data_IF_005688240466
#
_entry.id   IF_005688240466
#
_cell.length_a   1.000
_cell.length_b   1.000
_cell.length_c   1.000
_cell.angle_alpha   90.00
_cell.angle_beta   90.00
_cell.angle_gamma   90.00
#
_symmetry.space_group_name_H-M   'P 1'
#
loop_
_entity.id
_entity.type
_entity.pdbx_description
1 polymer ?
#
# COMPACT_ATOMS: atom_id res chain seq x y z
N UNK A 1 10.71 -29.61 -28.91
CA UNK A 1 11.07 -29.48 -27.27
C UNK A 1 10.07 -28.89 -27.05
N UNK A 2 9.34 -29.30 -25.86
CA UNK A 2 8.54 -28.72 -25.43
C UNK A 2 8.52 -28.20 -23.72
N UNK A 3 8.86 -26.86 -23.27
CA UNK A 3 9.15 -26.45 -21.84
C UNK A 3 8.10 -26.45 -21.09
N UNK A 4 7.62 -27.16 -20.41
CA UNK A 4 6.13 -26.34 -19.83
C UNK A 4 6.55 -25.68 -18.44
N UNK A 5 6.33 -24.57 -18.12
CA UNK A 5 6.86 -23.68 -16.90
C UNK A 5 5.33 -23.54 -16.42
N UNK A 6 5.64 -24.49 -15.45
CA UNK A 6 4.58 -24.68 -14.26
C UNK A 6 4.88 -23.50 -13.31
N UNK A 7 4.11 -22.39 -13.70
CA UNK A 7 3.79 -21.04 -12.36
C UNK A 7 2.79 -21.75 -11.78
N UNK A 8 3.14 -21.09 -10.36
CA UNK A 8 1.59 -21.43 -9.16
C UNK A 8 1.33 -20.18 -9.56
N UNK A 9 0.05 -20.06 -10.10
CA UNK A 9 -1.07 -19.14 -9.86
C UNK A 9 -0.98 -19.20 -8.20
N UNK A 10 -0.53 -17.80 -7.64
CA UNK A 10 -0.95 -17.24 -6.58
C UNK A 10 -2.27 -16.52 -6.36
N UNK A 11 -3.63 -17.15 -6.27
CA UNK A 11 -4.71 -16.29 -6.07
C UNK A 11 -4.77 -15.85 -4.94
N UNK A 12 -4.18 -14.56 -4.29
CA UNK A 12 -4.65 -14.16 -3.48
C UNK A 12 -6.13 -13.63 -3.41
N UNK A 13 -6.68 -14.66 -3.05
CA UNK A 13 -8.13 -14.91 -2.61
C UNK A 13 -8.25 -14.36 -0.94
N UNK A 14 -8.07 -13.67 -0.02
CA UNK A 14 -8.26 -13.45 1.18
C UNK A 14 -10.05 -13.23 1.51
N UNK A 15 -10.38 -14.33 1.67
CA UNK A 15 -11.58 -14.77 1.70
C UNK A 15 -12.01 -15.03 3.44
N UNK A 16 -12.28 -14.11 4.23
CA UNK A 16 -12.36 -14.15 5.33
C UNK A 16 -13.98 -14.95 6.17
N UNK A 17 -13.71 -16.14 6.64
CA UNK A 17 -14.65 -17.06 6.83
C UNK A 17 -14.56 -17.50 8.52
N UNK A 18 -15.34 -17.02 9.65
CA UNK A 18 -15.63 -17.86 10.63
C UNK A 18 -16.36 -18.37 10.95
N UNK A 19 -15.66 -19.27 12.14
CA UNK A 19 -16.43 -20.33 12.85
C UNK A 19 -16.15 -20.30 14.29
N UNK A 20 -17.05 -19.66 14.80
CA UNK A 20 -17.22 -20.10 16.59
C UNK A 20 -17.17 -21.06 16.89
N UNK A 21 -16.37 -21.46 17.50
CA UNK A 21 -16.69 -23.00 18.30
C UNK A 21 -16.46 -22.07 19.99
N UNK A 22 -17.54 -22.48 20.87
CA UNK A 22 -17.65 -22.52 22.02
C UNK A 22 -16.86 -24.30 22.63
N UNK A 23 -16.15 -23.61 23.99
CA UNK A 23 -16.05 -24.90 24.48
C UNK A 23 -15.91 -24.86 26.10
N UNK A 24 -17.03 -25.19 26.73
CA UNK A 24 -17.52 -25.56 28.11
C UNK A 24 -17.05 -26.37 28.84
N UNK A 25 -16.07 -25.92 29.94
CA UNK A 25 -16.16 -26.31 31.16
C UNK A 25 -15.53 -27.83 31.88
N UNK A 26 -14.76 -27.96 33.12
CA UNK A 26 -14.20 -28.73 33.59
C UNK A 26 -13.61 -28.25 35.08
N UNK A 27 -14.88 -28.15 35.83
CA UNK A 27 -14.08 -28.54 36.94
C UNK A 27 -13.62 -29.78 37.62
N UNK A 28 -12.52 -29.62 38.11
CA UNK A 28 -11.82 -30.35 39.06
C UNK A 28 -10.76 -30.47 39.91
N UNK A 29 -11.48 -29.98 41.70
CA UNK A 29 -11.11 -30.82 43.06
C UNK A 29 -9.16 -30.15 43.14
N UNK A 30 -9.35 -29.54 44.32
CA UNK A 30 -8.74 -29.20 45.44
C UNK A 30 -7.31 -30.71 45.84
N UNK A 31 -6.23 -30.88 45.74
CA UNK A 31 -5.36 -31.51 46.83
C UNK A 31 -4.48 -30.46 47.61
N UNK A 32 -4.17 -30.64 48.96
CA UNK A 32 -3.16 -30.19 49.28
C UNK A 32 -2.17 -30.75 49.49
N UNK A 33 -0.98 -30.06 48.96
CA UNK A 33 0.48 -30.57 49.14
C UNK A 33 1.57 -29.22 48.97
N UNK A 34 1.80 -29.37 50.34
CA UNK A 34 3.48 -28.99 51.12
C UNK A 34 4.14 -28.04 49.90
N UNK A 35 4.20 -26.84 50.83
CA UNK A 35 4.83 -25.59 50.50
C UNK A 35 6.51 -25.77 49.66
N UNK A 36 7.43 -26.02 48.96
CA UNK A 36 7.97 -25.72 48.37
C UNK A 36 8.31 -24.38 47.87
N UNK A 37 9.54 -23.96 48.51
CA UNK A 37 9.72 -22.54 48.13
C UNK A 37 10.51 -22.89 46.92
N UNK A 38 9.68 -22.32 46.28
CA UNK A 38 10.19 -21.77 44.86
C UNK A 38 10.26 -20.53 44.67
N UNK A 39 10.81 -19.92 44.11
CA UNK A 39 11.10 -18.32 43.98
C UNK A 39 9.77 -18.16 43.43
N UNK A 40 9.01 -17.22 43.70
CA UNK A 40 8.21 -15.90 43.72
C UNK A 40 8.09 -15.81 41.97
N UNK A 41 7.39 -16.30 41.00
CA UNK A 41 7.36 -16.15 39.44
C UNK A 41 7.20 -14.46 39.69
N UNK A 42 7.73 -13.56 39.05
CA UNK A 42 7.88 -12.60 38.88
C UNK A 42 6.83 -12.16 37.99
N UNK A 43 5.56 -11.63 38.36
CA UNK A 43 5.00 -11.30 37.57
C UNK A 43 4.93 -9.75 36.50
N UNK A 44 3.97 -10.48 35.21
CA UNK A 44 4.52 -8.78 34.26
C UNK A 44 4.09 -7.80 34.86
N UNK A 45 4.82 -6.80 34.55
CA UNK A 45 4.48 -4.97 34.73
C UNK A 45 4.66 -4.42 34.01
N UNK A 46 2.99 -3.57 33.87
CA UNK A 46 3.25 -2.61 32.55
C UNK A 46 5.07 -2.11 31.88
N UNK A 47 5.46 -1.61 32.73
CA UNK A 47 7.01 -0.93 31.98
C UNK A 47 7.64 -2.18 31.36
N UNK A 48 7.33 -3.44 31.61
CA UNK A 48 7.93 -4.50 31.12
C UNK A 48 7.75 -4.95 29.57
N UNK A 49 6.26 -4.47 29.41
CA UNK A 49 5.96 -4.95 28.07
C UNK A 49 5.44 -3.34 26.92
N UNK A 50 5.81 -1.97 27.70
CA UNK A 50 5.22 -1.03 26.80
C UNK A 50 6.41 -0.69 26.20
N UNK A 51 5.91 -0.33 24.88
CA UNK A 51 6.77 0.48 23.48
C UNK A 51 6.35 -0.81 22.52
N UNK A 52 7.36 -0.59 21.11
CA UNK A 52 6.60 -1.52 20.33
C UNK A 52 7.26 -2.83 20.37
N UNK A 53 6.15 -3.92 19.40
CA UNK A 53 6.56 -5.06 19.59
C UNK A 53 6.31 -5.06 18.02
N UNK A 54 7.01 -5.54 16.74
CA UNK A 54 7.20 -5.79 15.84
C UNK A 54 6.49 -7.39 15.40
N UNK A 55 5.55 -7.36 14.60
CA UNK A 55 4.79 -9.14 14.39
C UNK A 55 5.66 -9.45 13.32
N UNK A 56 6.68 -10.46 13.81
CA UNK A 56 7.55 -10.92 12.99
C UNK A 56 6.96 -12.24 12.62
N UNK A 57 5.77 -12.91 12.63
CA UNK A 57 4.95 -14.18 11.94
C UNK A 57 3.66 -13.91 12.35
N UNK A 58 2.50 -13.83 11.47
CA UNK A 58 1.48 -13.89 11.75
C UNK A 58 0.81 -15.09 10.88
N UNK A 59 -0.05 -16.08 11.25
CA UNK A 59 -0.84 -17.19 10.75
C UNK A 59 0.18 -17.92 9.49
N UNK A 60 1.44 -17.98 9.71
CA UNK A 60 2.60 -18.88 9.16
C UNK A 60 3.06 -17.87 7.82
N UNK A 61 3.09 -16.39 7.59
CA UNK A 61 3.48 -16.11 7.46
C UNK A 61 4.84 -14.87 8.24
N UNK A 62 6.03 -14.55 7.22
CA UNK A 62 7.01 -13.35 7.91
C UNK A 62 7.21 -12.39 8.00
N UNK A 63 7.52 -11.45 8.37
CA UNK A 63 7.89 -10.19 8.51
C UNK A 63 8.34 -10.06 7.38
N UNK A 64 9.58 -11.02 6.19
CA UNK A 64 10.03 -10.58 5.37
C UNK A 64 9.49 -10.89 4.22
N UNK A 65 8.49 -11.67 4.51
CA UNK A 65 7.04 -11.83 3.52
C UNK A 65 6.16 -10.53 3.45
N UNK A 66 5.98 -10.17 4.04
CA UNK A 66 4.75 -8.97 4.26
C UNK A 66 5.88 -7.53 3.94
N UNK A 67 6.78 -7.56 4.63
CA UNK A 67 7.74 -6.44 4.19
C UNK A 67 7.93 -6.25 2.36
N UNK A 68 7.99 -7.54 1.93
CA UNK A 68 8.36 -7.47 0.01
C UNK A 68 6.91 -7.30 -0.69
N UNK A 69 5.63 -7.24 0.15
CA UNK A 69 4.40 -6.81 -0.16
C UNK A 69 4.18 -5.11 0.57
N UNK A 70 5.24 -4.84 1.22
CA UNK A 70 4.81 -3.06 0.97
C UNK A 70 3.84 -3.05 2.21
N UNK A 71 4.34 -4.02 3.18
CA UNK A 71 3.14 -3.72 4.45
C UNK A 71 4.29 -4.73 5.61
N UNK A 72 3.70 -4.11 7.25
CA UNK A 72 4.08 -4.67 8.66
C UNK A 72 3.22 -4.44 9.54
N UNK A 73 3.19 -5.24 10.71
CA UNK A 73 2.44 -4.58 11.65
C UNK A 73 2.77 -4.91 13.02
N UNK A 74 2.38 -3.89 13.64
CA UNK A 74 3.28 -3.75 15.25
C UNK A 74 2.09 -3.12 16.28
N UNK A 75 2.26 -4.02 17.82
CA UNK A 75 2.04 -3.58 18.68
C UNK A 75 2.29 -2.40 19.17
N UNK A 76 1.73 -1.28 19.86
CA UNK A 76 2.25 -0.47 20.82
C UNK A 76 1.73 -0.26 22.07
N UNK A 77 2.22 -0.79 23.43
CA UNK A 77 2.05 -0.77 24.81
C UNK A 77 2.05 0.25 25.30
N UNK A 78 1.17 0.82 26.09
CA UNK A 78 1.40 2.09 26.71
C UNK A 78 1.27 1.45 28.54
N UNK A 79 1.78 1.91 29.24
CA UNK A 79 2.22 1.62 30.23
C UNK A 79 0.62 1.61 31.77
N UNK A 80 -0.36 2.42 30.98
CA UNK A 80 -1.56 2.23 31.93
C UNK A 80 -2.99 1.17 31.15
N UNK A 81 -2.28 0.54 30.39
CA UNK A 81 -3.42 -0.33 29.77
C UNK A 81 -3.83 0.10 28.64
N UNK A 82 -3.56 0.60 27.98
CA UNK A 82 -3.40 1.14 25.97
C UNK A 82 -2.73 0.22 25.51
N UNK A 83 -3.38 -0.47 23.93
CA UNK A 83 -2.66 -1.13 23.16
C UNK A 83 -3.33 -0.02 21.97
N UNK A 84 -2.32 -0.24 20.65
CA UNK A 84 -2.57 0.10 19.66
C UNK A 84 -1.91 -1.31 18.17
N UNK A 85 -3.00 -1.43 18.04
CA UNK A 85 -2.65 -2.27 16.67
C UNK A 85 -2.31 -1.29 15.81
N UNK A 86 -1.00 -1.50 14.59
CA UNK A 86 -0.66 -0.79 14.11
C UNK A 86 -0.71 -1.07 12.60
N UNK A 87 -1.48 -1.46 11.58
CA UNK A 87 -0.42 -2.08 10.36
C UNK A 87 0.07 -0.59 9.17
N UNK A 88 1.22 -0.81 8.90
CA UNK A 88 1.75 0.19 7.98
C UNK A 88 1.44 -0.76 6.78
N UNK A 89 0.80 -0.14 5.47
CA UNK A 89 0.79 0.10 4.07
C UNK A 89 1.94 1.13 3.66
N UNK A 90 2.11 0.39 2.19
CA UNK A 90 2.86 1.27 1.21
C UNK A 90 2.64 2.95 0.74
N UNK A 91 0.99 2.99 1.48
CA UNK A 91 0.64 4.40 0.86
C UNK A 91 -0.29 4.64 2.21
N UNK A 92 -0.27 4.23 3.26
CA UNK A 92 -1.31 4.25 4.29
C UNK A 92 -0.74 3.70 5.69
N UNK A 93 -1.43 4.06 6.31
CA UNK A 93 -1.24 3.39 7.99
C UNK A 93 -2.82 3.34 8.63
N UNK A 94 -3.02 1.79 8.97
CA UNK A 94 -4.17 1.53 9.58
C UNK A 94 -4.05 1.46 11.01
N UNK A 95 -4.33 2.33 12.32
CA UNK A 95 -4.16 2.11 14.30
C UNK A 95 -5.73 1.47 14.33
N UNK A 96 -5.53 0.44 15.53
CA UNK A 96 -6.74 0.42 16.45
C UNK A 96 -6.48 0.17 17.50
N UNK A 97 -7.15 0.80 18.06
CA UNK A 97 -6.97 1.13 19.89
C UNK A 97 -7.59 -0.35 20.21
N UNK A 98 -6.97 -0.28 21.35
CA UNK A 98 -7.03 -1.36 22.38
C UNK A 98 -7.12 -1.35 23.61
N UNK A 99 -7.40 -1.98 24.84
CA UNK A 99 -6.57 -2.32 25.72
C UNK A 99 -6.18 -3.69 26.51
N UNK A 100 -4.76 -3.62 27.13
CA UNK A 100 -4.52 -5.02 27.91
C UNK A 100 -4.91 -5.17 29.12
N UNK A 101 -4.83 -6.57 29.93
CA UNK A 101 -4.97 -6.23 30.84
C UNK A 101 -3.57 -7.78 31.28
N UNK A 102 -3.33 -7.68 32.51
CA UNK A 102 -2.29 -8.27 32.99
C UNK A 102 -2.47 -9.12 34.58
N UNK A 103 -2.39 -10.65 34.26
CA UNK A 103 -2.70 -11.21 35.49
C UNK A 103 -1.55 -12.32 35.76
N UNK A 104 -0.68 -11.96 36.47
CA UNK A 104 0.32 -12.81 36.72
C UNK A 104 1.41 -12.88 35.31
N UNK A 105 2.06 -13.65 34.85
CA UNK A 105 2.27 -13.98 33.67
C UNK A 105 1.95 -13.55 32.25
N UNK A 106 0.32 -14.08 31.96
CA UNK A 106 -0.64 -14.07 30.94
C UNK A 106 -0.86 -12.56 31.05
N UNK A 107 -1.12 -12.01 29.83
CA UNK A 107 -1.27 -10.83 28.58
C UNK A 107 -2.51 -11.36 28.27
N UNK A 108 -3.58 -10.39 28.71
CA UNK A 108 -4.99 -10.66 27.48
C UNK A 108 -5.40 -9.13 27.24
N UNK A 109 -5.13 -9.31 25.68
CA UNK A 109 -5.38 -8.25 24.63
C UNK A 109 -6.91 -7.75 24.33
N UNK A 110 -7.89 -6.75 24.41
CA UNK A 110 -8.85 -6.48 23.63
C UNK A 110 -8.78 -5.32 23.11
N UNK A 111 -9.35 -5.61 21.49
CA UNK A 111 -8.88 -4.81 20.33
C UNK A 111 -10.57 -4.83 19.55
N UNK A 112 -11.64 -3.81 19.67
CA UNK A 112 -13.10 -3.51 19.17
C UNK A 112 -12.86 -3.86 17.66
N UNK A 113 -14.04 -4.59 17.31
CA UNK A 113 -14.36 -4.35 15.74
C UNK A 113 -14.16 -2.65 15.13
N UNK A 114 -13.66 -2.66 14.32
CA UNK A 114 -13.55 -1.50 13.76
C UNK A 114 -14.08 -1.96 11.82
N UNK A 115 -14.73 -0.24 11.22
CA UNK A 115 -15.11 -0.44 9.97
C UNK A 115 -13.77 -0.97 9.35
N UNK A 116 -14.24 -1.75 8.17
CA UNK A 116 -13.22 -2.04 7.05
C UNK A 116 -12.64 -0.67 6.41
N UNK A 117 -11.47 -0.70 6.10
CA UNK A 117 -10.81 -0.02 5.65
C UNK A 117 -10.15 -0.78 4.21
N UNK A 118 -10.03 0.21 3.35
CA UNK A 118 -9.54 0.00 1.72
C UNK A 118 -8.23 0.58 1.62
N UNK A 119 -6.99 0.06 1.43
CA UNK A 119 -5.72 0.82 0.77
C UNK A 119 -5.49 0.53 -0.72
N UNK A 120 -5.53 1.21 -1.21
CA UNK A 120 -5.54 0.54 -3.04
C UNK A 120 -6.48 -0.55 -3.05
N UNK A 121 -5.71 -1.65 -3.75
CA UNK A 121 -6.55 -3.04 -3.99
C UNK A 121 -6.88 -3.55 -2.68
N UNK A 122 -6.39 -3.22 -1.56
CA UNK A 122 -6.57 -4.05 -0.42
C UNK A 122 -7.74 -3.42 0.67
N UNK A 123 -8.26 -4.46 0.23
CA UNK A 123 -9.44 -4.17 1.93
C UNK A 123 -9.11 -5.15 2.94
N UNK A 124 -8.79 -4.61 4.70
CA UNK A 124 -8.59 -4.71 5.59
C UNK A 124 -9.96 -5.10 6.16
N UNK A 125 -10.65 -6.11 6.60
CA UNK A 125 -11.87 -6.13 7.29
C UNK A 125 -11.38 -6.75 8.80
N UNK A 126 -11.55 -5.87 10.02
CA UNK A 126 -10.74 -5.61 11.09
C UNK A 126 -12.19 -6.47 12.18
N UNK A 127 -12.01 -7.74 12.42
CA UNK A 127 -13.13 -8.04 13.62
C UNK A 127 -12.42 -7.79 14.83
N UNK A 128 -13.42 -7.72 16.47
CA UNK A 128 -12.84 -7.69 17.61
C UNK A 128 -11.94 -9.03 17.88
N UNK A 129 -10.96 -8.50 18.81
CA UNK A 129 -9.94 -9.52 19.42
C UNK A 129 -10.50 -8.81 21.14
N UNK A 130 -11.42 -10.45 21.62
CA UNK A 130 -11.34 -10.36 22.62
C UNK A 130 -10.72 -11.56 23.81
N UNK A 131 -10.41 -10.48 24.54
CA UNK A 131 -9.39 -11.39 25.56
C UNK A 131 -8.31 -12.50 24.87
N UNK A 132 -7.63 -12.11 23.89
CA UNK A 132 -6.74 -12.90 23.53
C UNK A 132 -5.70 -13.07 24.29
N UNK A 133 -5.58 -14.12 24.82
CA UNK A 133 -4.44 -14.58 25.69
C UNK A 133 -2.91 -14.35 24.84
N UNK A 134 -2.03 -13.36 25.71
CA UNK A 134 -0.27 -13.30 25.04
C UNK A 134 0.33 -14.02 26.17
N UNK A 135 1.19 -14.54 25.88
CA UNK A 135 2.74 -14.90 26.80
C UNK A 135 3.73 -14.29 26.19
N UNK A 136 4.79 -13.80 27.22
CA UNK A 136 5.88 -12.86 26.80
C UNK A 136 6.62 -13.72 27.23
N UNK A 137 8.11 -14.35 26.65
CA UNK A 137 9.14 -15.01 27.19
C UNK A 137 10.45 -14.14 26.57
N UNK A 138 10.85 -13.07 27.36
CA UNK A 138 12.40 -12.50 26.98
C UNK A 138 11.28 -10.93 26.10
N UNK A 139 12.31 -10.92 25.12
CA UNK A 139 11.33 -9.84 24.06
C UNK A 139 11.27 -10.41 22.91
N UNK A 140 10.25 -11.60 23.04
CA UNK A 140 9.12 -12.18 22.36
C UNK A 140 7.70 -12.02 23.11
N UNK A 141 6.58 -11.64 22.22
CA UNK A 141 5.40 -11.78 22.74
C UNK A 141 4.83 -13.00 21.68
N UNK A 142 3.85 -13.67 22.28
CA UNK A 142 2.93 -14.61 21.06
C UNK A 142 1.72 -14.62 21.87
N UNK A 143 0.79 -14.79 21.03
CA UNK A 143 -0.82 -14.79 20.84
C UNK A 143 -1.51 -15.25 19.86
N UNK A 144 -2.44 -15.52 19.87
CA UNK A 144 -3.79 -16.40 19.40
C UNK A 144 -4.67 -15.27 18.72
N UNK A 145 -5.40 -15.33 18.21
CA UNK A 145 -6.56 -14.56 17.83
C UNK A 145 -6.36 -12.84 16.86
N UNK A 146 -5.16 -12.61 16.92
CA UNK A 146 -4.37 -10.70 16.85
C UNK A 146 -5.13 -11.16 14.99
N UNK A 147 -4.60 -12.00 14.55
CA UNK A 147 -4.35 -12.14 12.61
C UNK A 147 -5.56 -12.33 12.76
N UNK A 148 -5.74 -11.82 11.22
CA UNK A 148 -6.37 -12.21 10.00
C UNK A 148 -7.43 -13.34 10.40
N UNK A 149 -6.99 -14.69 10.33
CA UNK A 149 -6.97 -15.81 10.49
C UNK A 149 -7.51 -16.37 11.78
N UNK A 150 -7.19 -15.85 12.49
CA UNK A 150 -6.91 -16.25 14.32
C UNK A 150 -6.16 -17.11 14.67
N UNK A 151 -5.07 -17.40 14.01
CA UNK A 151 -3.90 -18.22 13.97
C UNK A 151 -2.54 -17.36 14.80
N UNK A 152 -1.58 -18.07 15.06
CA UNK A 152 -0.55 -17.56 16.37
C UNK A 152 0.22 -16.59 15.53
N UNK A 153 0.36 -15.46 16.49
CA UNK A 153 1.05 -14.18 15.90
C UNK A 153 2.32 -14.07 16.91
N UNK A 154 3.03 -14.03 16.25
CA UNK A 154 4.46 -13.63 17.04
C UNK A 154 5.12 -12.60 16.91
N UNK A 155 5.15 -11.56 18.39
CA UNK A 155 6.26 -10.12 17.95
C UNK A 155 7.28 -9.89 18.99
N UNK A 156 7.95 -9.02 18.29
CA UNK A 156 9.50 -9.17 18.95
C UNK A 156 9.21 -7.65 19.95
N UNK A 157 10.09 -7.41 20.80
CA UNK A 157 9.86 -6.06 21.24
C UNK A 157 10.95 -5.41 20.60
N UNK A 158 11.08 -3.83 20.44
CA UNK A 158 11.55 -3.40 19.35
C UNK A 158 11.61 -1.84 19.96
N UNK A 159 13.12 -1.44 19.66
CA UNK A 159 13.21 0.15 19.91
C UNK A 159 12.09 1.35 18.87
N UNK A 160 11.94 2.47 19.01
CA UNK A 160 11.65 3.39 18.12
C UNK A 160 12.26 3.15 17.13
N UNK A 161 13.73 3.08 16.87
CA UNK A 161 14.83 3.35 15.83
C UNK A 161 14.32 2.32 14.89
N UNK A 162 14.20 1.16 15.64
CA UNK A 162 13.95 0.05 14.65
C UNK A 162 12.45 0.14 14.25
N UNK A 163 11.62 0.34 14.91
CA UNK A 163 10.37 0.51 14.15
C UNK A 163 10.34 1.87 13.24
N UNK A 164 10.99 2.68 13.37
CA UNK A 164 10.67 3.75 12.30
C UNK A 164 11.64 3.20 11.16
N UNK A 165 12.73 2.24 11.22
CA UNK A 165 13.66 1.68 10.13
C UNK A 165 12.50 0.71 9.36
N UNK A 166 11.60 0.15 10.10
CA UNK A 166 10.50 -0.77 9.09
C UNK A 166 9.50 0.26 8.77
N UNK A 167 9.72 0.78 9.08
CA UNK A 167 8.02 2.00 8.69
C UNK A 167 8.84 3.08 7.74
N UNK A 168 10.08 2.80 7.18
CA UNK A 168 11.27 4.21 6.43
C UNK A 168 10.98 2.58 4.77
N UNK A 169 11.52 1.88 5.08
CA UNK A 169 11.60 0.66 4.41
C UNK A 169 9.84 0.34 3.85
N UNK A 170 9.29 0.23 3.96
CA UNK A 170 7.32 0.06 3.70
C UNK A 170 7.35 1.11 2.83
N UNK A 171 7.95 2.67 3.58
CA UNK A 171 7.24 4.06 3.15
C UNK A 171 7.84 3.82 1.99
N UNK A 172 9.11 3.42 1.48
CA UNK A 172 9.64 3.41 0.28
C UNK A 172 9.82 3.07 -0.80
N UNK A 173 8.55 1.72 -0.72
CA UNK A 173 7.61 0.81 -1.51
C UNK A 173 6.49 1.85 -1.76
N UNK A 174 6.14 2.51 -1.28
CA UNK A 174 5.05 3.13 -1.73
C UNK A 174 5.03 4.12 -3.02
N UNK A 175 4.17 4.91 -3.22
CA UNK A 175 3.98 5.84 -4.76
C UNK A 175 5.15 6.95 -3.79
N UNK A 176 5.70 7.28 -5.05
CA UNK A 176 6.82 8.49 -4.91
C UNK A 176 6.08 9.57 -5.20
N UNK A 177 6.10 10.99 -4.22
CA UNK A 177 5.58 12.08 -4.71
C UNK A 177 5.84 13.23 -5.13
N UNK A 178 5.26 13.68 -5.97
CA UNK A 178 6.29 14.62 -7.27
C UNK A 178 5.35 15.78 -7.00
N UNK A 179 6.08 17.57 -7.10
CA UNK A 179 4.95 18.17 -7.18
C UNK A 179 5.31 18.69 -8.74
N UNK A 180 4.74 19.12 -9.53
CA UNK A 180 4.75 20.02 -10.82
C UNK A 180 5.81 21.29 -10.98
N UNK A 181 6.64 20.54 -11.97
CA UNK A 181 8.07 21.20 -11.95
C UNK A 181 9.57 19.91 -11.95
N UNK A 182 9.01 19.08 -10.98
CA UNK A 182 9.89 18.05 -10.36
C UNK A 182 10.44 17.20 -11.25
N UNK A 183 11.51 16.05 -11.35
CA UNK A 183 11.70 15.57 -12.48
C UNK A 183 11.55 13.94 -11.85
N UNK A 184 10.72 12.91 -11.78
CA UNK A 184 10.33 11.44 -11.27
C UNK A 184 11.90 10.52 -12.32
N UNK A 185 11.93 9.85 -11.65
CA UNK A 185 13.30 8.96 -12.12
C UNK A 185 12.36 7.71 -12.17
N UNK A 186 12.48 6.57 -12.87
CA UNK A 186 12.27 5.38 -12.55
C UNK A 186 13.70 4.55 -13.07
N UNK A 187 14.32 3.09 -12.94
CA UNK A 187 15.47 2.86 -14.24
C UNK A 187 15.02 2.55 -15.82
N UNK A 188 14.37 2.69 -16.35
CA UNK A 188 13.63 3.08 -17.92
C UNK A 188 13.27 4.07 -17.83
N UNK A 189 12.85 5.34 -17.13
CA UNK A 189 12.86 6.65 -17.30
C UNK A 189 12.94 7.48 -16.47
N UNK A 190 13.39 9.22 -17.26
CA UNK A 190 13.13 10.16 -16.43
C UNK A 190 11.85 11.41 -17.05
N UNK A 191 11.28 11.64 -16.17
CA UNK A 191 10.18 12.63 -16.87
C UNK A 191 9.74 13.33 -15.81
N UNK A 192 9.74 14.88 -16.48
CA UNK A 192 9.09 15.84 -15.31
C UNK A 192 7.39 16.21 -16.32
N UNK A 193 7.13 16.96 -15.01
CA UNK A 193 5.98 17.00 -14.79
C UNK A 193 5.86 18.64 -15.02
N UNK A 194 5.37 19.30 -16.59
CA UNK A 194 5.58 20.28 -17.09
C UNK A 194 4.46 21.08 -16.25
N UNK A 195 3.53 20.64 -16.78
CA UNK A 195 2.13 21.37 -16.12
C UNK A 195 0.88 20.42 -15.39
N UNK A 196 0.40 20.67 -14.94
CA UNK A 196 -1.40 19.77 -14.71
C UNK A 196 -2.52 21.18 -14.10
N UNK A 197 -3.27 20.97 -15.27
CA UNK A 197 -4.35 22.04 -15.05
C UNK A 197 -5.85 22.30 -15.54
N UNK A 198 -6.90 22.41 -15.55
CA UNK A 198 -8.13 22.04 -16.34
C UNK A 198 -7.81 23.10 -17.32
N UNK A 199 -8.37 22.25 -18.70
CA UNK A 199 -8.60 23.38 -20.26
C UNK A 199 -9.68 22.42 -21.01
N UNK A 200 -10.08 23.63 -21.76
CA UNK A 200 -11.51 23.47 -22.66
C UNK A 200 -10.89 22.37 -23.67
N UNK A 201 -9.72 22.36 -24.06
CA UNK A 201 -9.44 21.13 -25.39
C UNK A 201 -8.02 20.81 -25.18
N UNK A 202 -7.61 19.65 -25.84
CA UNK A 202 -6.53 18.88 -25.69
C UNK A 202 -6.07 19.25 -26.99
N UNK A 203 -4.41 20.04 -27.23
CA UNK A 203 -3.60 20.13 -28.65
C UNK A 203 -2.48 19.17 -28.50
N UNK A 204 -1.91 18.61 -29.69
CA UNK A 204 -0.42 18.41 -29.70
C UNK A 204 0.47 19.40 -29.27
N UNK A 205 1.64 19.56 -28.84
CA UNK A 205 2.81 20.36 -28.99
C UNK A 205 2.87 21.02 -30.28
N UNK A 206 3.20 20.84 -31.25
CA UNK A 206 3.08 21.30 -32.50
C UNK A 206 1.86 21.08 -33.32
N UNK A 207 1.06 22.67 -33.37
CA UNK A 207 -0.20 22.67 -34.34
C UNK A 207 -0.08 23.70 -35.38
N UNK A 208 1.24 23.46 -36.12
CA UNK A 208 2.04 24.45 -37.54
C UNK A 208 1.52 23.66 -38.59
N UNK A 209 0.85 22.94 -38.61
CA UNK A 209 -0.03 21.86 -39.91
C UNK A 209 -1.17 21.13 -39.48
N UNK A 210 -1.32 20.21 -40.00
CA UNK A 210 -2.65 19.26 -40.00
C UNK A 210 -2.38 19.03 -38.86
N UNK A 211 -3.19 19.21 -37.94
CA UNK A 211 -3.35 18.29 -36.26
C UNK A 211 -5.00 18.18 -35.92
N UNK A 212 -4.79 16.67 -35.02
CA UNK A 212 -5.64 16.32 -34.54
C UNK A 212 -5.94 16.88 -33.12
N UNK A 213 -7.01 17.27 -32.46
CA UNK A 213 -7.09 17.95 -30.85
C UNK A 213 -8.23 17.20 -30.60
N UNK A 214 -8.53 17.54 -28.91
CA UNK A 214 -9.48 16.99 -28.55
C UNK A 214 -10.17 18.28 -27.89
N UNK A 215 -11.82 18.55 -28.89
CA UNK A 215 -12.32 19.78 -28.64
C UNK A 215 -13.32 19.45 -27.31
N UNK A 216 -13.56 21.14 -26.90
CA UNK A 216 -14.48 21.74 -26.15
C UNK A 216 -16.13 20.97 -26.18
N UNK A 217 -16.30 20.10 -24.54
CA UNK A 217 -17.42 19.76 -24.77
C UNK A 217 -18.22 20.20 -23.41
N UNK A 218 -19.42 20.64 -24.00
CA UNK A 218 -20.42 21.75 -22.98
C UNK A 218 -20.75 20.77 -21.62
N UNK A 219 -20.52 21.99 -20.55
CA UNK A 219 -20.58 21.19 -18.95
C UNK A 219 -19.06 20.18 -18.66
N UNK A 220 -18.18 20.09 -19.63
CA UNK A 220 -17.04 19.33 -18.91
C UNK A 220 -15.11 20.35 -19.43
N UNK A 221 -14.71 19.65 -18.62
CA UNK A 221 -13.44 19.99 -18.76
C UNK A 221 -12.46 18.99 -18.86
N UNK A 222 -11.54 19.08 -19.81
CA UNK A 222 -10.23 18.39 -19.62
C UNK A 222 -9.13 18.73 -18.24
N UNK A 223 -8.73 17.79 -17.53
CA UNK A 223 -8.00 17.79 -16.88
C UNK A 223 -6.64 17.47 -17.34
N UNK A 224 -5.16 17.95 -17.36
CA UNK A 224 -4.64 17.34 -18.74
C UNK A 224 -2.96 18.02 -17.58
N UNK A 225 -2.39 17.29 -17.91
CA UNK A 225 -0.76 17.26 -17.35
C UNK A 225 0.09 17.21 -18.97
N UNK A 226 0.80 18.00 -18.69
CA UNK A 226 1.82 18.05 -19.61
C UNK A 226 3.19 17.13 -19.11
N UNK A 227 3.71 16.49 -20.15
CA UNK A 227 4.86 15.90 -19.07
C UNK A 227 6.30 15.92 -20.34
N UNK A 228 7.24 15.90 -20.08
CA UNK A 228 8.27 15.90 -20.44
C UNK A 228 9.29 14.48 -20.30
N UNK A 229 9.10 13.88 -20.99
CA UNK A 229 9.48 11.98 -20.99
C UNK A 229 10.42 11.67 -22.04
N UNK A 230 11.16 11.42 -21.03
CA UNK A 230 12.75 10.55 -21.59
C UNK A 230 12.94 9.38 -21.42
N UNK A 231 13.15 8.43 -22.46
CA UNK A 231 12.92 6.84 -22.31
C UNK A 231 14.58 6.78 -22.58
N UNK A 232 15.40 6.01 -21.23
CA UNK A 232 16.65 6.17 -20.57
C UNK A 232 17.12 4.45 -20.83
N UNK A 233 15.65 3.59 -21.19
CA UNK A 233 15.90 2.17 -21.76
C UNK A 233 17.13 1.89 -22.67
N UNK A 234 17.49 1.11 -23.40
CA UNK A 234 17.84 0.40 -23.97
C UNK A 234 16.99 0.13 -25.40
N UNK A 235 16.07 -0.05 -25.27
CA UNK A 235 15.13 -0.30 -26.63
C UNK A 235 14.00 0.89 -26.60
N UNK A 236 12.84 0.25 -27.79
CA UNK A 236 11.98 1.94 -28.02
C UNK A 236 10.94 1.36 -26.29
N UNK A 237 10.41 2.45 -26.12
CA UNK A 237 9.15 2.36 -25.34
C UNK A 237 7.96 2.83 -25.77
N UNK A 238 6.73 1.90 -25.53
CA UNK A 238 5.19 2.84 -25.84
C UNK A 238 4.49 3.47 -24.80
N UNK A 239 4.92 4.60 -23.90
CA UNK A 239 4.43 5.10 -22.35
C UNK A 239 3.07 5.03 -22.98
N UNK A 240 1.99 5.27 -23.75
CA UNK A 240 0.50 5.00 -23.83
C UNK A 240 0.20 4.30 -23.97
N UNK A 241 0.69 3.10 -23.80
CA UNK A 241 0.27 1.63 -24.20
C UNK A 241 1.02 0.92 -22.67
N UNK A 242 2.27 1.35 -22.43
CA UNK A 242 2.92 0.81 -21.87
C UNK A 242 2.65 1.16 -19.99
N UNK A 243 1.91 2.39 -19.95
CA UNK A 243 1.79 3.28 -18.46
C UNK A 243 0.57 3.13 -18.15
N UNK A 244 -0.01 3.16 -17.09
CA UNK A 244 -1.28 3.51 -16.88
C UNK A 244 -1.53 5.15 -15.89
N UNK A 245 -2.34 5.71 -16.07
CA UNK A 245 -2.36 7.01 -15.19
C UNK A 245 -4.39 6.97 -14.78
N UNK A 246 -4.18 7.43 -13.75
CA UNK A 246 -5.73 7.51 -12.80
C UNK A 246 -5.45 8.86 -12.63
N UNK A 247 -6.63 10.04 -12.67
CA UNK A 247 -7.02 10.94 -11.81
C UNK A 247 -7.75 10.50 -10.62
N UNK A 248 -7.78 11.54 -9.59
CA UNK A 248 -8.47 11.50 -8.14
C UNK A 248 -8.38 13.03 -7.94
N UNK A 249 -10.31 13.23 -7.94
CA UNK A 249 -10.78 14.85 -8.06
C UNK A 249 -11.95 14.70 -6.40
N UNK A 250 -11.54 15.10 -5.28
CA UNK A 250 -12.48 15.09 -4.32
C UNK A 250 -12.95 13.49 -4.07
N UNK A 251 -12.36 12.49 -4.20
CA UNK A 251 -12.32 11.27 -3.98
C UNK A 251 -12.96 10.44 -5.33
N UNK A 252 -13.38 11.02 -5.91
CA UNK A 252 -13.76 10.39 -7.31
C UNK A 252 -12.89 10.04 -8.16
N UNK A 253 -12.66 9.17 -8.73
CA UNK A 253 -11.53 8.42 -9.85
C UNK A 253 -11.95 8.34 -11.23
N UNK A 254 -10.88 8.81 -11.82
CA UNK A 254 -11.18 9.14 -13.57
C UNK A 254 -9.85 8.53 -14.11
N UNK A 255 -10.58 7.08 -15.13
CA UNK A 255 -9.32 6.84 -15.74
C UNK A 255 -8.23 7.83 -16.95
N UNK A 256 -7.21 8.10 -16.86
CA UNK A 256 -6.18 8.74 -17.80
C UNK A 256 -6.36 8.24 -18.74
N UNK A 257 -6.33 8.83 -20.13
CA UNK A 257 -5.22 8.75 -21.42
C UNK A 257 -4.30 9.26 -21.43
N UNK A 258 -3.31 8.66 -22.20
CA UNK A 258 -1.59 9.02 -22.16
C UNK A 258 -1.74 8.79 -23.85
N UNK A 259 -0.95 10.03 -24.51
CA UNK A 259 -0.60 10.08 -25.75
C UNK A 259 0.34 11.06 -25.99
N UNK A 260 1.23 10.10 -26.90
CA UNK A 260 2.64 11.03 -27.14
C UNK A 260 2.43 11.75 -28.38
N UNK A 261 3.15 13.02 -28.27
CA UNK A 261 3.08 13.94 -28.80
C UNK A 261 4.20 13.56 -29.93
N UNK A 262 3.51 13.33 -31.21
CA UNK A 262 4.51 13.17 -32.39
C UNK A 262 4.41 14.28 -33.42
N UNK A 263 5.06 14.95 -33.11
CA UNK A 263 4.88 16.49 -34.24
C UNK A 263 3.34 16.87 -33.61
N UNK A 264 2.76 17.28 -35.05
CA UNK A 264 1.08 17.42 -34.99
C UNK A 264 -0.01 16.14 -34.60
N UNK A 265 0.74 15.31 -34.49
CA UNK A 265 -0.17 13.98 -34.13
C UNK A 265 -0.33 14.02 -32.60
N UNK A 266 -1.06 13.02 -32.38
CA UNK A 266 -1.22 12.43 -30.98
C UNK A 266 -1.53 11.06 -31.12
N UNK A 267 -0.92 10.39 -29.76
CA UNK A 267 -1.12 9.12 -30.16
C UNK A 267 -0.89 8.28 -29.10
N UNK A 268 -1.30 7.20 -28.65
CA UNK A 268 -0.77 6.72 -27.74
C UNK A 268 0.14 4.87 -28.28
N UNK A 269 0.25 4.98 -29.35
CA UNK A 269 0.87 3.97 -30.12
C UNK A 269 1.83 4.36 -30.75
N UNK A 270 2.72 5.88 -30.48
CA UNK A 270 3.86 6.24 -31.10
C UNK A 270 4.81 5.93 -29.92
N UNK A 271 5.71 4.73 -30.54
CA UNK A 271 6.96 4.94 -29.83
C UNK A 271 8.54 5.89 -29.74
N UNK A 272 8.66 6.24 -28.34
CA UNK A 272 9.93 6.76 -27.95
C UNK A 272 10.81 6.04 -27.64
N UNK A 273 12.04 6.33 -28.88
CA UNK A 273 13.15 5.15 -29.35
C UNK A 273 14.28 5.47 -28.01
N UNK A 274 15.35 4.45 -27.75
CA UNK A 274 16.17 5.06 -26.80
C UNK A 274 16.60 5.79 -26.80
N UNK A 275 17.28 6.85 -25.89
CA UNK A 275 17.46 8.12 -25.12
C UNK A 275 16.93 9.42 -26.35
N UNK A 276 15.74 9.16 -26.54
CA UNK A 276 15.16 9.86 -26.89
C UNK A 276 14.11 10.41 -25.92
N UNK A 277 14.06 11.73 -26.46
CA UNK A 277 12.53 12.62 -25.20
C UNK A 277 11.19 12.86 -26.09
N UNK A 278 9.97 12.58 -25.62
CA UNK A 278 8.64 13.24 -26.05
C UNK A 278 7.58 14.37 -24.99
N UNK A 279 7.01 14.89 -25.56
CA UNK A 279 5.94 15.08 -24.82
C UNK A 279 4.77 14.02 -24.72
N UNK A 280 4.64 13.87 -24.18
CA UNK A 280 3.24 12.90 -23.25
C UNK A 280 2.71 13.93 -22.54
N UNK A 281 0.76 13.75 -22.98
CA UNK A 281 0.14 14.94 -22.59
C UNK A 281 -1.02 13.29 -22.16
N UNK A 282 -1.00 13.48 -20.93
CA UNK A 282 -1.89 12.21 -19.64
C UNK A 282 -3.39 13.79 -19.26
N UNK A 283 -4.45 12.64 -19.55
CA UNK A 283 -5.60 14.03 -19.39
C UNK A 283 -6.84 12.83 -19.45
N UNK A 284 -7.72 13.08 -18.62
CA UNK A 284 -9.30 12.78 -18.37
C UNK A 284 -9.95 14.13 -18.58
N UNK A 285 -11.76 13.52 -19.15
CA UNK A 285 -12.54 14.50 -19.02
C UNK A 285 -13.29 14.28 -17.88
N UNK A 286 -13.55 15.69 -17.19
CA UNK A 286 -14.28 15.52 -15.97
C UNK A 286 -15.19 17.12 -16.24
N UNK A 287 -16.83 16.01 -15.19
CA UNK A 287 -17.57 17.41 -15.47
C UNK A 287 -16.88 18.49 -14.45
N UNK A 288 -17.73 19.78 -15.23
CA UNK A 288 -16.88 21.31 -14.35
C UNK A 288 -17.02 20.87 -12.68
N UNK A 289 -18.50 20.78 -12.70
CA UNK A 289 -18.93 20.65 -11.35
C UNK A 289 -17.93 19.53 -9.88
N UNK A 290 -17.06 19.39 -10.57
CA UNK A 290 -15.87 18.60 -9.80
C UNK A 290 -14.85 19.62 -9.86
N UNK A 291 -14.56 20.22 -11.12
CA UNK A 291 -13.58 21.80 -11.12
C UNK A 291 -13.53 22.53 -9.77
N UNK A 292 -12.23 22.18 -9.28
CA UNK A 292 -12.33 23.05 -7.80
C UNK A 292 -12.76 22.20 -6.99
N UNK A 293 -13.54 21.06 -6.96
CA UNK A 293 -14.27 20.42 -5.45
C UNK A 293 -13.08 20.06 -4.25
N UNK A 294 -12.33 20.39 -4.94
CA UNK A 294 -11.45 19.37 -3.63
C UNK A 294 -9.94 19.58 -4.46
N UNK A 295 -9.08 18.75 -3.71
CA UNK A 295 -7.73 18.34 -4.11
C UNK A 295 -7.40 17.10 -5.44
N UNK A 296 -6.88 17.10 -6.24
CA UNK A 296 -6.68 16.45 -7.39
C UNK A 296 -5.40 15.97 -7.30
N UNK A 297 -5.47 14.71 -7.77
CA UNK A 297 -4.06 13.67 -8.05
C UNK A 297 -4.13 13.08 -9.16
N UNK A 298 -2.91 13.15 -9.60
CA UNK A 298 -2.27 12.60 -10.83
C UNK A 298 -1.83 10.82 -10.66
N UNK A 299 -2.04 9.81 -10.15
CA UNK A 299 -1.24 8.79 -10.10
C UNK A 299 -0.95 8.15 -11.60
N UNK A 300 0.58 8.34 -12.10
CA UNK A 300 1.37 7.31 -13.02
C UNK A 300 1.54 6.50 -12.42
N UNK A 301 1.59 5.14 -13.05
CA UNK A 301 2.43 3.61 -13.08
C UNK A 301 2.98 3.51 -14.44
N UNK A 302 4.31 3.37 -14.21
CA UNK A 302 5.33 3.10 -14.90
C UNK A 302 6.22 1.92 -14.75
N UNK A 303 5.70 0.85 -15.84
CA UNK A 303 6.93 -0.22 -15.19
C UNK A 303 8.40 0.14 -15.16
N UNK A 304 8.86 -1.36 -14.55
CA UNK A 304 10.04 -0.87 -13.75
C UNK A 304 11.24 -1.68 -14.96
N UNK A 305 10.83 -2.67 -15.95
CA UNK A 305 10.88 -3.78 -16.40
C UNK A 305 10.96 -3.66 -18.07
N UNK A 306 12.08 -3.13 -18.78
CA UNK A 306 12.41 -3.36 -19.98
C UNK A 306 11.40 -4.11 -21.16
N UNK A 307 11.03 -4.83 -20.98
CA UNK A 307 10.09 -6.65 -21.38
C UNK A 307 8.41 -5.69 -21.40
N UNK A 308 8.09 -4.72 -20.48
CA UNK A 308 6.81 -4.30 -20.06
C UNK A 308 6.84 -2.85 -20.90
N UNK A 309 7.82 -2.50 -21.26
CA UNK A 309 7.27 -1.03 -21.90
C UNK A 309 7.06 -0.89 -23.19
N UNK A 310 7.18 -2.08 -23.79
CA UNK A 310 6.79 -2.28 -25.34
C UNK A 310 4.93 -3.12 -25.44
N UNK A 311 4.51 -3.12 -24.17
CA UNK A 311 3.53 -4.11 -24.33
C UNK A 311 2.37 -2.98 -23.66
N UNK A 312 1.21 -4.10 -23.92
CA UNK A 312 0.10 -3.42 -22.49
C UNK A 312 0.78 -3.29 -21.52
N UNK A 313 -0.18 -2.14 -20.86
CA UNK A 313 0.01 -1.99 -18.93
C UNK A 313 -0.84 -3.01 -18.49
N UNK A 314 0.18 -3.84 -17.36
CA UNK A 314 -0.92 -4.40 -16.71
C UNK A 314 -0.70 -4.05 -14.91
N UNK A 315 -1.80 -4.04 -14.03
CA UNK A 315 -1.10 -4.29 -12.57
C UNK A 315 -0.71 -4.74 -12.04
N UNK A 316 -0.29 -6.29 -12.78
CA UNK A 316 0.34 -7.46 -11.97
C UNK A 316 2.14 -7.41 -12.26
N UNK A 317 2.83 -6.26 -13.45
CA UNK A 317 3.76 -5.92 -13.73
C UNK A 317 4.03 -4.74 -12.43
N UNK A 318 5.78 -5.50 -12.27
CA UNK A 318 6.65 -4.37 -11.29
C UNK A 318 6.53 -3.23 -12.18
N UNK A 319 6.60 -2.38 -11.00
CA UNK A 319 6.08 -0.52 -11.19
C UNK A 319 6.11 0.25 -10.54
N UNK A 320 6.92 0.99 -10.92
CA UNK A 320 6.89 2.38 -9.56
C UNK A 320 5.40 3.95 -10.01
N UNK A 321 4.96 4.02 -8.67
CA UNK A 321 3.91 4.62 -8.46
C UNK A 321 4.26 6.28 -8.49
N UNK A 322 3.98 7.22 -9.21
CA UNK A 322 4.50 8.97 -9.18
C UNK A 322 2.92 9.27 -8.76
N UNK A 323 2.71 10.32 -7.77
CA UNK A 323 1.73 10.59 -7.27
C UNK A 323 1.93 11.94 -7.18
N UNK A 324 1.36 13.26 -8.08
CA UNK A 324 1.29 14.85 -8.34
C UNK A 324 -0.01 15.18 -8.08
N UNK A 325 0.20 15.99 -7.41
CA UNK A 325 -1.05 16.90 -6.31
C UNK A 325 -0.79 18.01 -7.03
N UNK A 326 -1.94 18.69 -7.58
CA UNK A 326 -2.34 20.33 -7.61
C UNK A 326 -3.07 21.03 -6.58
#
# INVERSE_FOLDING_TARGET
MRYAIKKPLLSLAFVLVLLSAIALGGCGSVSNGSASDSPAEESLKPADISGYWIVSEADGISLDDTLELGMFSALQFDENGGLKLITHLKDSKVEREGTYEIDGKSLYINIPEAEEQSAGAISISFKAVENAEATIDGDTLTTNGISTKGGETVANKSTDEQYQEYVDRVVALGPKKLAVGETGTTNLATFTIDSLSYVDEVYPSDTSGFYSYYTHQDGKSYLLARVTYTNIGTEYALPGYATEASFEIAGNKYSGKIEINAGPRFGSNYRVEAKDTATVAIYCLVPDSVKDSGETKLTWSIPTDQQYMNTYYRSTFPHDDFVITM
#
